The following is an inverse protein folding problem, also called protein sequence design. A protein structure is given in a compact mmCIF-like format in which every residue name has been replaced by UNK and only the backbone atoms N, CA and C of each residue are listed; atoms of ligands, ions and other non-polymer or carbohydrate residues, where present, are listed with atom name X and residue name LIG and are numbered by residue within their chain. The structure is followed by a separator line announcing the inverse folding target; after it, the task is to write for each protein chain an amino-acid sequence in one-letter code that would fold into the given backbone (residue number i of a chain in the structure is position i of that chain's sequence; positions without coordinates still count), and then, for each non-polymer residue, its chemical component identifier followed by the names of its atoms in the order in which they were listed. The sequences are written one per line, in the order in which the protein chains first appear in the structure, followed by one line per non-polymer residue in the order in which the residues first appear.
data_IF_773808547780
#
_entry.id   IF_773808547780
#
_cell.length_a   1.000
_cell.length_b   1.000
_cell.length_c   1.000
_cell.angle_alpha   90.00
_cell.angle_beta   90.00
_cell.angle_gamma   90.00
#
_symmetry.space_group_name_H-M   'P 1'
#
loop_
_entity.id
_entity.type
_entity.pdbx_description
1 polymer ?
#
# COMPACT_ATOMS: atom_id res chain seq x y z
N UNK A 1 -9.09 -14.42 -31.64
CA UNK A 1 -7.90 -14.91 -30.34
C UNK A 1 -7.60 -14.55 -29.40
N UNK A 2 -7.68 -15.12 -28.36
CA UNK A 2 -7.92 -14.40 -27.18
C UNK A 2 -6.12 -14.73 -26.68
N UNK A 3 -6.04 -13.94 -26.15
CA UNK A 3 -4.87 -13.65 -25.45
C UNK A 3 -3.88 -14.36 -24.10
N UNK A 4 -3.16 -15.34 -24.84
CA UNK A 4 -2.56 -16.39 -23.88
C UNK A 4 -1.87 -15.54 -23.02
N UNK A 5 -1.21 -14.63 -23.07
CA UNK A 5 -0.15 -13.95 -22.26
C UNK A 5 -0.96 -13.40 -21.29
N UNK A 6 -2.34 -13.02 -20.73
CA UNK A 6 -2.77 -12.40 -20.25
C UNK A 6 -3.27 -13.81 -18.47
N UNK A 7 -3.23 -15.34 -19.34
CA UNK A 7 -2.94 -16.43 -18.55
C UNK A 7 -1.66 -16.31 -17.84
N UNK A 8 -0.80 -16.27 -18.73
CA UNK A 8 0.84 -16.99 -18.07
C UNK A 8 1.18 -15.88 -16.64
N UNK A 9 0.64 -14.05 -16.54
CA UNK A 9 0.44 -13.69 -15.68
C UNK A 9 0.15 -14.06 -14.62
N UNK A 10 -0.80 -14.79 -14.77
CA UNK A 10 -1.53 -16.06 -12.79
C UNK A 10 -0.95 -16.84 -12.04
N UNK A 11 -0.05 -17.43 -13.14
CA UNK A 11 0.84 -18.56 -12.41
C UNK A 11 1.76 -18.46 -11.35
N UNK A 12 2.12 -17.42 -10.99
CA UNK A 12 2.53 -17.03 -10.11
C UNK A 12 1.62 -15.86 -8.87
N UNK A 13 0.81 -15.37 -8.82
CA UNK A 13 0.03 -15.09 -7.80
C UNK A 13 -0.67 -16.76 -7.35
N UNK A 14 -0.52 -16.51 -5.33
CA UNK A 14 -1.20 -17.76 -4.97
C UNK A 14 -2.73 -17.61 -5.05
N UNK A 15 -3.46 -18.44 -5.87
CA UNK A 15 -4.86 -17.95 -6.16
C UNK A 15 -5.23 -18.77 -4.99
N UNK A 16 -6.17 -18.50 -4.50
CA UNK A 16 -7.26 -18.97 -3.64
C UNK A 16 -7.90 -20.12 -3.73
N UNK A 17 -7.42 -21.27 -3.67
CA UNK A 17 -8.15 -22.73 -4.33
C UNK A 17 -9.86 -22.60 -3.61
N UNK A 18 -10.62 -23.50 -4.81
CA UNK A 18 -12.08 -23.94 -4.76
C UNK A 18 -11.95 -24.15 -2.99
N UNK A 19 -11.29 -25.25 -3.24
CA UNK A 19 -11.31 -25.97 -1.66
C UNK A 19 -10.95 -24.84 -0.70
N UNK A 20 -9.85 -24.08 -0.76
CA UNK A 20 -9.78 -23.22 0.46
C UNK A 20 -10.74 -22.77 0.70
N UNK A 21 -11.76 -21.99 -0.26
CA UNK A 21 -12.91 -21.44 -0.21
C UNK A 21 -14.21 -21.72 0.19
N UNK A 22 -14.45 -23.53 -0.14
CA UNK A 22 -15.08 -24.47 0.53
C UNK A 22 -14.83 -24.38 2.14
N UNK A 23 -13.52 -24.69 2.59
CA UNK A 23 -13.55 -24.81 4.48
C UNK A 23 -13.45 -23.21 4.86
N UNK A 24 -13.14 -22.44 4.45
CA UNK A 24 -13.45 -21.52 4.98
C UNK A 24 -14.89 -20.51 4.79
N UNK A 25 -15.86 -20.66 3.41
CA UNK A 25 -17.05 -20.46 3.78
C UNK A 25 -18.16 -21.94 2.88
N UNK A 26 -18.41 -22.73 3.79
CA UNK A 26 -19.01 -23.91 3.39
C UNK A 26 -20.36 -24.04 3.05
N UNK A 27 -21.29 -22.81 3.36
CA UNK A 27 -22.53 -22.64 3.12
C UNK A 27 -22.46 -21.93 1.74
N UNK A 28 -21.23 -21.03 1.02
CA UNK A 28 -21.27 -20.64 0.35
C UNK A 28 -20.89 -21.70 -1.52
N UNK A 29 -19.69 -22.77 -0.76
CA UNK A 29 -19.18 -22.77 -1.78
C UNK A 29 -18.89 -24.22 -2.03
N UNK A 30 -19.78 -25.15 -0.94
CA UNK A 30 -20.26 -26.66 -1.30
C UNK A 30 -18.97 -27.38 -1.08
N UNK A 31 -19.22 -28.73 -1.13
CA UNK A 31 -19.06 -30.10 -0.85
C UNK A 31 -18.36 -30.58 -2.16
N UNK A 32 -16.80 -30.10 -2.80
CA UNK A 32 -16.55 -30.44 -4.06
C UNK A 32 -16.51 -31.73 -4.18
N UNK A 33 -16.78 -33.08 -4.82
CA UNK A 33 -16.54 -34.16 -4.99
C UNK A 33 -14.96 -34.41 -5.74
N UNK A 34 -14.23 -35.00 -4.71
CA UNK A 34 -12.44 -35.10 -5.16
C UNK A 34 -12.53 -35.81 -6.63
N UNK A 35 -12.08 -34.57 -7.68
CA UNK A 35 -11.27 -35.14 -9.11
C UNK A 35 -9.88 -35.12 -8.54
N UNK A 36 -9.12 -36.05 -8.22
CA UNK A 36 -7.58 -36.20 -8.34
C UNK A 36 -7.17 -35.64 -9.69
N UNK A 37 -6.76 -34.39 -10.02
CA UNK A 37 -5.78 -34.02 -10.60
C UNK A 37 -4.51 -33.88 -10.59
N UNK A 38 -3.29 -34.45 -10.56
CA UNK A 38 -2.12 -34.13 -10.29
C UNK A 38 -1.46 -33.27 -10.94
N UNK A 39 -1.81 -32.27 -10.12
CA UNK A 39 -0.59 -30.87 -10.23
C UNK A 39 0.26 -31.05 -9.04
N UNK A 40 1.83 -30.64 -9.43
CA UNK A 40 2.69 -30.95 -8.74
C UNK A 40 2.69 -29.96 -7.59
N UNK A 41 2.74 -30.18 -5.92
CA UNK A 41 2.28 -29.50 -4.74
C UNK A 41 3.86 -28.52 -4.34
N UNK A 42 3.55 -27.43 -4.51
CA UNK A 42 4.34 -26.11 -3.98
C UNK A 42 3.50 -25.90 -2.65
N UNK A 43 2.04 -25.99 -2.37
CA UNK A 43 1.58 -25.53 -1.25
C UNK A 43 2.07 -26.74 -0.26
N UNK A 44 2.14 -28.03 -0.33
CA UNK A 44 2.17 -28.79 0.81
C UNK A 44 3.42 -28.77 1.91
N UNK A 45 4.22 -27.99 0.79
CA UNK A 45 5.49 -27.93 1.71
C UNK A 45 5.33 -26.42 3.35
N UNK A 46 4.52 -25.49 2.69
CA UNK A 46 4.52 -24.36 3.56
C UNK A 46 3.71 -24.72 4.68
N UNK A 47 2.32 -25.58 4.22
CA UNK A 47 1.57 -26.30 5.21
C UNK A 47 2.00 -26.69 6.00
N UNK A 48 2.63 -27.90 5.82
CA UNK A 48 3.78 -28.47 6.46
C UNK A 48 4.51 -28.06 7.91
N UNK A 49 5.04 -26.84 7.10
CA UNK A 49 6.43 -25.90 7.98
C UNK A 49 5.54 -24.70 9.04
N UNK A 50 4.04 -24.25 8.51
CA UNK A 50 3.57 -23.63 9.50
C UNK A 50 3.16 -24.89 10.64
N UNK A 51 2.38 -26.12 10.20
CA UNK A 51 1.90 -27.17 11.04
C UNK A 51 3.45 -27.42 12.33
N UNK A 52 4.37 -27.75 11.87
CA UNK A 52 5.42 -27.48 12.52
C UNK A 52 5.97 -26.30 13.44
N UNK A 53 5.35 -25.02 13.07
CA UNK A 53 5.89 -23.89 13.55
C UNK A 53 4.74 -23.67 14.86
N UNK A 54 3.85 -23.95 14.48
CA UNK A 54 2.30 -24.27 15.84
C UNK A 54 2.77 -24.77 16.74
N UNK A 55 3.07 -26.24 16.78
CA UNK A 55 3.99 -27.72 17.37
C UNK A 55 4.37 -27.10 17.97
N UNK A 56 5.85 -26.34 17.80
CA UNK A 56 6.99 -25.32 17.81
C UNK A 56 6.78 -24.52 19.08
N UNK A 57 5.75 -23.65 18.94
CA UNK A 57 5.33 -22.96 19.33
C UNK A 57 4.23 -23.13 20.82
N UNK A 58 3.52 -23.96 20.75
CA UNK A 58 2.88 -24.81 21.85
C UNK A 58 3.84 -25.30 22.55
N UNK A 59 5.42 -25.86 22.05
CA UNK A 59 6.66 -26.04 23.29
C UNK A 59 7.04 -25.02 23.57
N UNK A 60 6.80 -23.84 23.59
CA UNK A 60 7.60 -22.99 23.90
C UNK A 60 7.31 -22.46 25.56
N UNK A 61 7.84 -22.59 26.33
CA UNK A 61 6.81 -21.96 28.02
C UNK A 61 7.59 -21.41 28.85
N UNK A 62 8.79 -21.00 28.65
CA UNK A 62 9.71 -19.42 28.81
C UNK A 62 9.56 -18.68 27.83
N UNK A 63 10.22 -17.17 28.57
CA UNK A 63 10.72 -16.14 27.42
C UNK A 63 12.47 -16.44 26.60
N UNK A 64 12.98 -17.22 27.33
CA UNK A 64 14.57 -17.20 27.08
C UNK A 64 14.26 -18.05 25.95
N UNK A 65 13.27 -19.41 25.78
CA UNK A 65 13.24 -20.04 24.85
C UNK A 65 12.65 -19.50 23.38
N UNK A 66 11.84 -18.86 23.74
CA UNK A 66 10.70 -17.48 22.75
C UNK A 66 12.31 -16.70 22.26
N UNK A 67 12.84 -16.27 23.27
CA UNK A 67 13.75 -15.17 22.42
C UNK A 67 15.32 -16.12 21.78
N UNK A 68 15.61 -17.41 21.90
CA UNK A 68 16.58 -18.03 21.56
C UNK A 68 15.54 -18.84 20.09
N UNK A 69 14.91 -19.34 20.27
CA UNK A 69 14.20 -19.64 19.22
C UNK A 69 13.84 -18.45 17.86
N UNK A 70 13.45 -17.40 18.40
CA UNK A 70 13.31 -16.24 17.49
C UNK A 70 14.55 -15.59 16.96
N UNK A 71 15.80 -15.51 17.55
CA UNK A 71 16.95 -15.21 17.08
C UNK A 71 17.85 -16.33 16.17
N UNK A 72 17.20 -17.63 16.05
CA UNK A 72 18.04 -18.95 15.33
C UNK A 72 16.97 -18.71 13.96
N UNK A 73 15.93 -18.34 13.84
CA UNK A 73 14.74 -18.04 12.87
C UNK A 73 14.91 -16.90 12.38
N UNK A 74 15.37 -16.09 12.91
CA UNK A 74 15.16 -14.28 12.45
C UNK A 74 16.48 -14.46 11.16
N UNK A 75 16.54 -15.30 10.50
CA UNK A 75 17.83 -15.76 9.45
C UNK A 75 17.64 -14.97 8.24
N UNK A 76 16.21 -14.83 7.49
CA UNK A 76 15.71 -13.66 6.44
C UNK A 76 15.61 -12.39 7.24
N UNK A 77 16.58 -10.91 6.47
CA UNK A 77 16.58 -9.82 7.33
C UNK A 77 15.19 -9.43 7.65
N UNK A 78 15.77 -8.97 9.38
CA UNK A 78 15.28 -8.07 9.73
C UNK A 78 13.81 -8.07 10.29
N UNK A 79 13.03 -9.12 10.27
CA UNK A 79 11.53 -9.92 11.09
C UNK A 79 11.59 -10.43 12.06
N UNK A 80 10.83 -10.29 13.08
CA UNK A 80 10.28 -11.07 14.04
C UNK A 80 9.03 -11.20 13.82
N UNK A 81 9.12 -12.97 14.07
CA UNK A 81 7.78 -12.90 13.98
C UNK A 81 7.19 -13.81 15.84
N UNK A 82 5.68 -13.53 16.19
CA UNK A 82 5.60 -13.54 17.43
C UNK A 82 4.32 -14.21 17.05
N UNK A 83 3.78 -14.04 15.91
CA UNK A 83 2.19 -14.94 15.49
C UNK A 83 1.72 -15.76 16.28
N UNK A 84 0.53 -16.06 16.91
CA UNK A 84 0.45 -17.11 17.62
C UNK A 84 0.44 -17.71 19.06
N UNK A 85 1.89 -16.99 19.20
CA UNK A 85 2.23 -16.84 20.39
C UNK A 85 1.78 -16.66 22.06
N UNK A 86 0.99 -17.15 23.07
CA UNK A 86 0.10 -16.45 23.97
C UNK A 86 0.80 -16.14 24.78
N UNK A 87 1.98 -14.97 24.27
CA UNK A 87 2.46 -13.77 25.28
C UNK A 87 1.93 -12.98 26.11
N UNK A 88 1.95 -12.77 27.32
CA UNK A 88 1.29 -11.71 28.30
C UNK A 88 2.01 -10.68 27.72
N UNK A 89 1.57 -9.03 27.68
CA UNK A 89 1.73 -7.76 27.75
C UNK A 89 3.17 -7.36 27.64
N UNK A 90 3.87 -7.91 28.97
CA UNK A 90 4.82 -7.50 29.87
C UNK A 90 5.99 -8.33 29.12
N UNK A 91 5.64 -10.03 28.99
CA UNK A 91 6.54 -10.66 28.51
C UNK A 91 6.51 -10.33 27.03
N UNK A 92 6.12 -10.24 26.38
CA UNK A 92 6.03 -9.50 24.57
C UNK A 92 7.16 -8.01 24.77
N UNK A 93 6.87 -7.25 25.57
CA UNK A 93 7.68 -6.30 25.74
C UNK A 93 9.03 -6.79 26.00
N UNK A 94 9.26 -7.53 26.71
CA UNK A 94 10.50 -8.27 27.24
C UNK A 94 10.96 -8.65 26.07
N UNK A 95 10.74 -9.42 24.98
CA UNK A 95 11.01 -10.38 24.16
C UNK A 95 11.03 -9.79 22.86
N UNK A 96 10.57 -7.97 22.92
CA UNK A 96 10.66 -7.26 21.56
C UNK A 96 11.78 -6.69 21.77
N UNK A 97 12.17 -6.25 22.98
CA UNK A 97 13.36 -5.40 23.94
C UNK A 97 14.68 -6.19 23.30
N UNK A 98 15.13 -7.42 23.40
CA UNK A 98 15.91 -8.25 23.50
C UNK A 98 16.24 -9.24 22.03
N UNK A 99 15.40 -8.53 21.24
CA UNK A 99 15.30 -9.31 19.62
C UNK A 99 15.22 -7.96 18.70
N UNK A 100 15.55 -6.95 19.30
CA UNK A 100 16.31 -5.34 18.66
C UNK A 100 17.53 -5.47 18.21
N UNK A 101 18.22 -5.18 16.72
CA UNK A 101 17.15 -4.54 15.88
C UNK A 101 15.77 -5.25 15.12
N UNK A 102 14.71 -5.28 14.39
CA UNK A 102 13.99 -5.69 13.75
C UNK A 102 13.36 -4.17 13.34
N UNK A 103 12.83 -4.35 11.79
CA UNK A 103 11.81 -3.56 10.87
C UNK A 103 10.42 -4.21 11.00
N UNK A 104 10.29 -5.44 11.20
CA UNK A 104 8.81 -6.05 10.75
C UNK A 104 8.65 -6.99 11.90
N UNK A 105 7.51 -6.87 12.31
CA UNK A 105 6.64 -7.82 13.81
C UNK A 105 5.44 -8.38 13.29
N UNK A 106 5.33 -9.21 13.52
CA UNK A 106 4.25 -10.15 13.04
C UNK A 106 3.87 -10.44 14.50
N UNK A 107 2.47 -10.19 15.43
CA UNK A 107 2.18 -10.56 16.49
C UNK A 107 0.52 -10.62 16.14
N UNK A 108 0.24 -11.39 14.84
CA UNK A 108 -1.08 -11.60 14.70
C UNK A 108 -1.69 -12.89 15.34
N UNK A 109 -2.62 -13.07 15.89
CA UNK A 109 -3.68 -13.97 16.99
C UNK A 109 -3.05 -13.47 18.18
N UNK A 110 -2.34 -12.67 18.26
CA UNK A 110 -2.14 -12.57 20.20
C UNK A 110 -3.32 -11.76 20.91
N UNK A 111 -3.64 -12.27 21.67
CA UNK A 111 -5.75 -11.35 22.56
C UNK A 111 -4.72 -10.50 23.09
N UNK A 112 -3.62 -10.83 23.94
CA UNK A 112 -3.06 -10.07 24.76
C UNK A 112 -2.37 -8.37 24.20
N UNK A 113 -2.45 -8.35 23.13
CA UNK A 113 -2.25 -6.66 22.37
C UNK A 113 -3.39 -6.03 21.93
N UNK A 114 -3.46 -5.17 23.36
CA UNK A 114 -4.40 -4.56 22.83
C UNK A 114 -4.23 -3.07 22.51
N UNK A 115 -5.02 -1.80 22.82
CA UNK A 115 -4.41 -0.55 22.21
C UNK A 115 -3.28 0.02 23.26
N UNK A 116 -3.31 -0.77 24.70
CA UNK A 116 -1.90 0.08 25.22
C UNK A 116 -1.02 -0.77 25.09
N UNK A 117 -1.15 -2.26 24.67
CA UNK A 117 0.23 -2.54 24.29
C UNK A 117 0.96 -2.40 23.25
N UNK A 118 -0.43 -2.01 22.12
CA UNK A 118 0.28 -1.21 20.96
C UNK A 118 0.93 -0.51 20.49
N UNK A 119 0.56 0.87 21.39
CA UNK A 119 0.83 2.31 22.09
C UNK A 119 1.98 1.71 22.11
N UNK A 120 2.59 1.06 23.18
CA UNK A 120 4.04 0.70 23.92
C UNK A 120 4.64 0.13 22.80
N UNK A 121 4.59 -0.60 22.31
CA UNK A 121 5.34 -1.53 21.24
C UNK A 121 5.70 -0.19 20.06
N UNK A 122 5.03 0.57 19.60
CA UNK A 122 5.15 1.57 18.72
C UNK A 122 6.31 2.57 19.44
N UNK A 123 5.82 3.01 20.83
CA UNK A 123 6.67 4.22 21.46
C UNK A 123 7.79 3.40 21.44
N UNK A 124 8.14 2.77 22.21
CA UNK A 124 9.42 1.49 22.44
C UNK A 124 10.65 1.57 20.81
N UNK A 125 9.98 1.41 19.68
CA UNK A 125 10.63 0.98 18.44
C UNK A 125 10.72 2.26 17.63
N UNK A 126 9.63 3.31 17.84
CA UNK A 126 10.10 5.29 17.16
C UNK A 126 11.47 5.81 16.83
N UNK A 127 11.97 5.06 17.88
CA UNK A 127 14.02 5.48 18.30
C UNK A 127 14.86 4.70 18.24
N UNK A 128 14.34 3.50 18.03
CA UNK A 128 15.67 2.67 17.66
C UNK A 128 16.26 2.73 16.55
N UNK A 129 17.43 2.66 16.30
CA UNK A 129 18.59 2.39 14.93
C UNK A 129 18.23 1.87 14.36
N UNK A 130 17.07 0.90 14.40
CA UNK A 130 16.05 0.30 13.19
C UNK A 130 14.49 0.70 13.56
N UNK A 131 13.71 1.61 13.21
CA UNK A 131 12.52 1.88 13.75
C UNK A 131 11.95 0.86 12.76
N UNK A 132 10.96 0.75 13.57
CA UNK A 132 9.95 -0.77 12.72
C UNK A 132 9.02 0.13 11.29
N UNK A 133 8.61 -0.47 11.12
CA UNK A 133 8.49 -0.19 9.83
C UNK A 133 7.25 -0.87 9.05
N UNK A 134 7.29 -2.15 9.78
CA UNK A 134 6.04 -3.43 8.94
C UNK A 134 5.27 -3.71 10.80
N UNK A 135 4.09 -3.62 10.59
CA UNK A 135 3.43 -4.58 12.18
C UNK A 135 2.25 -4.97 11.56
N UNK A 136 2.08 -6.51 11.89
CA UNK A 136 0.60 -7.71 11.93
C UNK A 136 0.40 -7.44 13.50
N UNK A 137 -0.90 -7.33 13.07
CA UNK A 137 -2.02 -7.04 14.28
C UNK A 137 -3.51 -7.35 13.84
N UNK A 138 -3.15 -8.31 13.11
CA UNK A 138 -4.60 -9.42 12.76
C UNK A 138 -4.94 -10.10 14.38
N UNK A 139 -6.28 -10.16 13.76
CA UNK A 139 -7.11 -10.65 14.92
C UNK A 139 -6.31 -10.52 16.56
N UNK A 140 -5.65 -9.78 16.81
CA UNK A 140 -5.95 -8.75 17.94
C UNK A 140 -6.64 -7.75 19.08
N UNK A 141 -6.47 -7.54 19.92
CA UNK A 141 -8.18 -7.22 20.67
C UNK A 141 -7.76 -5.33 20.81
N UNK A 142 -7.22 -5.21 19.52
CA UNK A 142 -7.05 -3.40 19.37
C UNK A 142 -8.52 -3.97 17.74
N UNK A 143 -9.74 -2.71 18.38
CA UNK A 143 -10.39 -2.65 17.65
C UNK A 143 -10.56 -1.75 16.47
N UNK A 144 -11.30 -1.25 15.76
CA UNK A 144 -11.13 -0.40 14.68
C UNK A 144 -10.99 0.95 15.44
N UNK A 145 -12.07 1.23 16.57
CA UNK A 145 -12.29 2.41 17.34
C UNK A 145 -10.95 2.60 18.21
N UNK A 146 -10.11 1.83 18.27
CA UNK A 146 -9.07 2.10 18.89
C UNK A 146 -8.24 2.52 18.19
N UNK A 147 -8.09 1.77 16.57
CA UNK A 147 -6.93 2.72 15.79
C UNK A 147 -7.29 4.09 15.58
N UNK A 148 -8.65 4.47 15.41
CA UNK A 148 -9.34 5.76 15.02
C UNK A 148 -8.47 6.81 16.08
N UNK A 149 -8.84 6.34 17.09
CA UNK A 149 -8.11 7.14 18.77
C UNK A 149 -6.47 7.40 18.52
N UNK A 150 -5.87 6.38 18.12
CA UNK A 150 -4.42 6.21 18.15
C UNK A 150 -4.09 7.05 17.35
N UNK A 151 -4.56 6.81 16.09
CA UNK A 151 -3.99 7.84 14.51
C UNK A 151 -4.38 8.98 15.00
N UNK A 152 -5.36 9.66 15.60
CA UNK A 152 -6.25 10.72 16.11
C UNK A 152 -4.96 11.52 17.20
N UNK A 153 -4.47 10.79 18.26
CA UNK A 153 -4.25 11.66 19.44
C UNK A 153 -2.55 11.23 19.05
N UNK A 154 -2.09 9.97 18.53
CA UNK A 154 -0.62 9.86 18.53
C UNK A 154 -0.56 9.55 17.60
N UNK A 155 -1.01 10.48 16.48
CA UNK A 155 -0.12 10.27 14.78
C UNK A 155 0.88 10.12 14.42
N UNK A 156 2.10 10.84 15.75
CA UNK A 156 3.75 10.75 15.31
C UNK A 156 4.22 9.47 15.51
N UNK A 157 3.75 8.58 15.67
CA UNK A 157 4.20 7.16 16.55
C UNK A 157 4.12 6.52 14.80
N UNK A 158 3.11 6.65 14.31
CA UNK A 158 2.95 6.04 12.84
C UNK A 158 3.92 6.71 11.49
N UNK A 159 4.27 7.69 12.10
CA UNK A 159 5.26 8.37 10.47
C UNK A 159 6.45 7.39 10.32
N UNK A 160 6.65 6.15 11.45
CA UNK A 160 8.10 5.37 11.42
C UNK A 160 7.19 4.07 10.48
N UNK A 161 6.17 3.67 10.51
CA UNK A 161 5.59 2.73 9.85
C UNK A 161 4.99 2.99 8.89
N UNK A 162 5.84 2.12 7.93
CA UNK A 162 5.14 1.59 6.47
C UNK A 162 4.18 0.58 6.51
N UNK A 163 3.71 0.07 7.21
CA UNK A 163 2.65 -0.59 6.90
C UNK A 163 2.04 -1.33 8.12
N UNK A 164 0.72 -1.27 8.18
CA UNK A 164 0.27 -1.70 9.00
C UNK A 164 -1.21 -3.07 8.55
N UNK A 165 -1.26 -4.11 9.14
CA UNK A 165 -1.87 -5.09 8.48
C UNK A 165 -3.06 -5.30 9.80
N UNK A 166 -3.75 -4.83 9.68
CA UNK A 166 -5.38 -4.78 10.33
C UNK A 166 -6.44 -4.81 9.46
N UNK A 167 -7.68 -5.76 9.61
CA UNK A 167 -9.23 -5.49 8.88
C UNK A 167 -9.58 -4.71 9.03
N UNK A 168 -9.61 -3.64 10.18
CA UNK A 168 -10.06 -2.17 9.30
C UNK A 168 -9.74 -1.30 8.42
N UNK A 169 -8.35 -1.91 8.16
CA UNK A 169 -8.04 -0.92 6.85
C UNK A 169 -8.59 -1.99 5.53
N UNK A 170 -9.01 -2.84 5.73
CA UNK A 170 -8.88 -4.10 4.28
C UNK A 170 -10.54 -3.35 4.28
N UNK A 171 -11.44 -3.20 4.95
CA UNK A 171 -13.18 -3.57 5.07
C UNK A 171 -14.07 -1.86 5.29
N UNK A 172 -13.13 -0.85 5.60
CA UNK A 172 -13.88 0.40 6.41
C UNK A 172 -13.62 1.35 4.71
N UNK A 173 -14.60 1.80 4.66
CA UNK A 173 -14.40 3.11 4.46
C UNK A 173 -13.61 4.08 5.05
N UNK A 174 -12.49 4.06 4.70
CA UNK A 174 -11.05 4.94 5.26
C UNK A 174 -11.62 6.64 5.58
N UNK A 175 -12.47 7.24 4.37
CA UNK A 175 -13.02 8.42 4.81
C UNK A 175 -13.60 9.07 5.92
N UNK A 176 -15.03 7.82 6.46
CA UNK A 176 -15.80 8.36 7.49
C UNK A 176 -14.64 8.32 8.79
N UNK A 177 -13.54 6.95 8.55
CA UNK A 177 -13.52 6.07 9.82
C UNK A 177 -12.37 7.05 9.88
N UNK A 178 -11.27 7.39 9.54
CA UNK A 178 -10.24 7.90 9.97
C UNK A 178 -9.78 9.07 9.22
N UNK A 179 -10.55 9.83 9.64
CA UNK A 179 -10.55 12.00 9.53
C UNK A 179 -9.18 12.03 9.47
N UNK A 180 -8.55 11.82 10.08
CA UNK A 180 -7.32 12.25 10.84
C UNK A 180 -5.70 11.55 10.35
N UNK A 181 -6.10 10.21 9.73
CA UNK A 181 -4.94 9.72 8.99
C UNK A 181 -4.48 10.21 8.04
N UNK A 182 -2.93 10.50 7.72
CA UNK A 182 -2.52 11.06 7.22
C UNK A 182 -3.07 10.05 5.66
N UNK A 183 -3.80 11.25 4.44
CA UNK A 183 -4.81 10.76 3.82
C UNK A 183 -3.88 11.31 2.19
N UNK A 184 -3.13 10.68 1.70
CA UNK A 184 -3.45 11.96 0.13
C UNK A 184 -4.31 11.09 -0.84
N UNK A 185 -4.88 12.10 -1.44
CA UNK A 185 -5.64 12.22 -2.48
C UNK A 185 -4.84 12.26 -3.58
N UNK A 186 -4.80 11.27 -5.05
CA UNK A 186 -4.50 11.49 -5.82
C UNK A 186 -5.56 12.18 -7.19
N UNK A 187 -5.44 13.34 -7.09
CA UNK A 187 -6.75 13.93 -8.34
C UNK A 187 -5.87 14.06 -9.77
N UNK A 188 -6.62 13.07 -10.20
CA UNK A 188 -6.44 12.75 -12.07
C UNK A 188 -7.04 13.71 -12.71
N UNK A 189 -6.54 14.80 -13.52
CA UNK A 189 -7.61 15.27 -14.34
C UNK A 189 -7.39 15.20 -16.14
N UNK A 190 -8.00 14.35 -16.54
CA UNK A 190 -8.03 13.88 -18.20
C UNK A 190 -8.56 14.77 -19.02
N UNK A 191 -9.59 15.62 -18.84
CA UNK A 191 -10.34 16.75 -19.46
C UNK A 191 -10.90 17.20 -18.30
N UNK A 192 -11.38 18.82 -18.27
CA UNK A 192 -11.97 19.93 -17.74
C UNK A 192 -13.26 19.10 -16.87
N UNK A 193 -13.82 18.36 -17.51
CA UNK A 193 -14.88 17.58 -16.77
C UNK A 193 -15.09 16.54 -15.70
N UNK A 194 -13.47 15.74 -16.39
CA UNK A 194 -13.11 14.35 -15.60
C UNK A 194 -12.14 14.39 -14.56
N UNK A 195 -12.72 14.03 -13.33
CA UNK A 195 -11.85 13.83 -12.08
C UNK A 195 -11.75 12.59 -11.30
N UNK A 196 -10.55 12.25 -11.06
CA UNK A 196 -10.80 11.16 -10.59
C UNK A 196 -9.74 11.35 -9.03
N UNK A 197 -10.06 10.16 -8.25
CA UNK A 197 -9.40 10.30 -6.78
C UNK A 197 -9.41 9.49 -6.40
N UNK A 198 -8.53 8.86 -5.72
CA UNK A 198 -8.10 7.47 -4.92
C UNK A 198 -7.57 8.13 -3.39
N UNK A 199 -8.24 7.72 -1.72
CA UNK A 199 -7.57 8.34 -0.83
C UNK A 199 -7.26 6.81 -0.33
N UNK A 200 -5.89 7.54 0.18
CA UNK A 200 -4.91 6.57 0.86
C UNK A 200 -5.11 6.65 2.45
N UNK A 201 -5.19 5.81 3.14
CA UNK A 201 -4.15 5.82 4.68
C UNK A 201 -2.52 5.50 4.11
N UNK A 202 -1.59 6.66 4.45
CA UNK A 202 -0.39 5.99 4.31
C UNK A 202 0.36 6.85 5.98
N UNK A 203 1.19 5.79 6.41
CA UNK A 203 1.67 5.99 7.87
C UNK A 203 3.08 6.57 7.11
N UNK A 204 3.94 5.56 6.60
CA UNK A 204 5.26 6.60 6.27
C UNK A 204 5.44 7.73 4.99
N UNK A 205 6.30 8.75 4.94
CA UNK A 205 6.45 9.89 3.94
C UNK A 205 7.30 9.09 2.69
N UNK A 206 8.44 7.88 2.99
CA UNK A 206 9.15 7.43 1.95
C UNK A 206 8.26 6.23 1.26
N UNK A 207 7.28 5.72 1.82
CA UNK A 207 6.22 4.95 1.20
C UNK A 207 5.48 5.88 0.06
N UNK A 208 4.69 6.92 0.56
CA UNK A 208 4.43 8.03 0.12
C UNK A 208 5.24 8.05 -1.70
N UNK A 209 6.30 8.29 -1.26
CA UNK A 209 7.14 9.20 -2.47
C UNK A 209 7.26 8.02 -3.64
N UNK A 210 7.43 6.74 -2.71
CA UNK A 210 7.85 5.42 -3.70
C UNK A 210 6.73 5.06 -4.55
N UNK A 211 5.10 5.14 -3.42
CA UNK A 211 3.79 4.88 -4.45
C UNK A 211 3.76 5.89 -5.24
N UNK A 212 3.82 7.31 -5.20
CA UNK A 212 3.62 8.25 -6.35
C UNK A 212 4.89 7.79 -7.40
N UNK A 213 6.00 7.43 -7.30
CA UNK A 213 7.16 7.11 -8.23
C UNK A 213 6.20 6.03 -8.95
N UNK A 214 5.78 5.62 -8.22
CA UNK A 214 5.42 3.91 -9.36
C UNK A 214 4.15 4.14 -9.84
N UNK A 215 3.25 5.49 -9.32
CA UNK A 215 2.78 6.00 -10.50
C UNK A 215 2.75 6.72 -11.49
N UNK A 216 3.81 7.37 -10.88
CA UNK A 216 4.28 8.19 -12.12
C UNK A 216 5.00 7.67 -13.25
N UNK A 217 5.83 6.15 -13.11
CA UNK A 217 6.35 5.24 -13.90
C UNK A 217 5.32 4.40 -14.64
N UNK A 218 4.48 3.99 -13.66
CA UNK A 218 2.84 3.11 -14.95
C UNK A 218 2.39 4.67 -15.75
N UNK A 219 2.53 5.12 -15.49
CA UNK A 219 1.74 6.86 -16.62
C UNK A 219 2.44 6.61 -17.76
N UNK A 220 4.08 6.09 -17.26
CA UNK A 220 5.36 7.03 -18.66
C UNK A 220 5.55 5.07 -19.42
N UNK A 221 4.61 4.41 -19.08
CA UNK A 221 4.52 3.27 -20.18
C UNK A 221 4.53 3.23 -21.57
N UNK A 222 5.04 3.40 -22.30
CA UNK A 222 5.10 3.50 -24.04
C UNK A 222 3.13 2.82 -24.70
N UNK A 223 3.81 1.36 -23.75
CA UNK A 223 2.65 0.54 -24.20
C UNK A 223 1.24 1.17 -23.66
N UNK A 224 0.13 1.07 -25.05
CA UNK A 224 -0.85 1.58 -24.60
C UNK A 224 -2.22 0.24 -24.78
N UNK A 225 -1.64 -0.99 -24.00
CA UNK A 225 -2.41 -1.69 -23.77
C UNK A 225 -2.89 -2.06 -23.02
N UNK A 226 -2.93 -1.05 -21.60
CA UNK A 226 -3.40 -0.58 -20.62
C UNK A 226 -4.38 0.39 -21.14
N UNK A 227 -6.00 -0.48 -21.63
CA UNK A 227 -7.55 0.82 -21.52
C UNK A 227 -7.59 0.65 -20.87
N UNK A 228 -6.66 0.32 -19.40
CA UNK A 228 -6.42 0.72 -17.51
C UNK A 228 -6.55 1.84 -17.41
N UNK A 229 -6.10 3.10 -18.13
CA UNK A 229 -6.33 4.45 -17.79
C UNK A 229 -7.65 4.93 -17.28
N UNK A 230 -8.53 3.73 -16.75
CA UNK A 230 -10.07 4.94 -16.31
C UNK A 230 -9.43 5.01 -15.44
N UNK A 231 -9.42 6.07 -14.54
CA UNK A 231 -9.70 6.69 -13.33
C UNK A 231 -9.89 5.60 -12.27
N UNK A 232 -10.56 4.19 -12.11
CA UNK A 232 -11.15 3.48 -11.22
C UNK A 232 -10.32 2.19 -12.06
N UNK A 233 -9.11 2.26 -12.49
CA UNK A 233 -8.56 1.04 -12.65
C UNK A 233 -7.98 0.37 -11.42
N UNK A 234 -8.49 -0.95 -11.77
CA UNK A 234 -7.55 -1.70 -10.63
C UNK A 234 -6.19 -1.69 -10.17
N UNK A 235 -5.52 -1.00 -11.17
CA UNK A 235 -4.09 -0.83 -11.33
C UNK A 235 -3.60 0.08 -10.58
N UNK A 236 -3.81 1.52 -10.40
CA UNK A 236 -3.76 2.40 -9.42
C UNK A 236 -4.22 1.98 -8.21
N UNK A 237 -4.98 1.59 -7.84
CA UNK A 237 -5.67 0.94 -6.99
C UNK A 237 -4.77 0.22 -6.54
N UNK A 238 -4.06 -0.76 -7.05
CA UNK A 238 -2.91 -1.93 -6.88
C UNK A 238 -1.93 -0.92 -6.14
N UNK A 239 -1.15 -0.49 -6.84
CA UNK A 239 0.12 0.15 -6.61
C UNK A 239 -0.07 0.97 -5.33
N UNK A 240 -1.40 1.68 -4.76
CA UNK A 240 -1.62 2.18 -3.66
C UNK A 240 -1.82 1.18 -2.75
N UNK A 241 -2.94 -0.01 -3.02
CA UNK A 241 -2.99 -1.56 -2.10
C UNK A 241 -2.18 -1.60 -1.33
N UNK A 242 -0.36 -1.61 -2.08
CA UNK A 242 0.17 -2.53 -1.73
C UNK A 242 1.47 -2.01 -2.00
N UNK A 243 2.50 -1.35 -0.47
CA UNK A 243 3.36 -0.74 -0.71
C UNK A 243 4.62 -1.29 -0.69
N UNK A 244 5.63 -0.98 -1.74
CA UNK A 244 6.93 -1.67 -1.52
C UNK A 244 8.33 -0.50 -1.25
N UNK A 245 9.61 -1.50 -0.76
CA UNK A 245 10.67 -0.28 -1.04
C UNK A 245 11.01 -0.01 -1.84
N UNK A 246 12.16 1.05 -2.14
CA UNK A 246 12.66 1.24 -3.56
C UNK A 246 13.43 -0.16 -4.54
N UNK A 247 13.93 -0.61 -3.62
CA UNK A 247 14.95 -1.91 -3.97
C UNK A 247 14.21 -3.09 -4.14
N UNK A 248 12.54 -3.29 -3.39
CA UNK A 248 11.77 -4.62 -3.85
C UNK A 248 11.21 -4.84 -4.87
N UNK A 249 10.65 -5.85 -4.97
CA UNK A 249 10.35 -6.54 -6.51
C UNK A 249 9.05 -6.43 -6.47
N UNK A 250 8.41 -5.63 -7.52
CA UNK A 250 7.08 -5.28 -7.49
C UNK A 250 5.97 -6.70 -6.89
N UNK A 251 6.56 -7.69 -7.31
CA UNK A 251 5.91 -8.93 -6.93
C UNK A 251 5.63 -9.18 -5.38
N UNK A 252 6.79 -9.20 -5.06
CA UNK A 252 7.30 -9.57 -3.64
C UNK A 252 6.79 -8.45 -2.70
N UNK A 253 5.47 -7.59 -3.30
CA UNK A 253 4.87 -6.75 -2.08
C UNK A 253 3.85 -7.10 -1.68
N UNK A 254 3.15 -6.68 -0.03
CA UNK A 254 2.17 -7.21 0.63
C UNK A 254 0.79 -5.60 -0.13
N UNK A 255 -0.28 -6.61 0.06
CA UNK A 255 -1.40 -6.04 -0.13
C UNK A 255 -2.04 -5.57 1.21
N UNK A 256 -1.36 -4.11 1.67
CA UNK A 256 -1.90 -3.78 3.36
C UNK A 256 -3.46 -3.45 3.40
N UNK A 257 -3.59 -2.43 2.39
CA UNK A 257 -4.75 -1.75 2.15
C UNK A 257 -5.66 -1.80 1.02
N UNK A 258 -7.02 -1.43 1.15
CA UNK A 258 -7.83 -1.31 -0.06
C UNK A 258 -8.24 0.11 -0.39
N UNK A 259 -7.85 0.28 -1.51
CA UNK A 259 -7.72 2.13 -1.69
C UNK A 259 -9.25 1.79 -2.24
N UNK A 260 -9.97 2.76 -1.52
CA UNK A 260 -11.69 3.83 -1.89
C UNK A 260 -11.38 4.90 -2.67
N UNK A 261 -12.26 4.73 -3.56
CA UNK A 261 -12.75 5.94 -4.08
C UNK A 261 -13.22 6.72 -3.65
N UNK A 262 -12.82 8.17 -4.07
CA UNK A 262 -13.10 9.53 -3.46
C UNK A 262 -14.16 9.73 -3.87
N UNK A 263 -15.27 10.19 -3.67
CA UNK A 263 -16.04 11.55 -4.36
C UNK A 263 -16.69 12.53 -3.71
N UNK A 264 -15.88 12.99 -2.67
CA UNK A 264 -15.92 13.95 -1.87
C UNK A 264 -14.61 14.44 -1.69
N UNK A 265 -14.45 15.30 -3.17
CA UNK A 265 -12.65 15.56 -2.95
C UNK A 265 -12.92 16.74 -2.03
N UNK A 266 -11.43 16.96 -1.75
CA UNK A 266 -10.95 18.43 -0.80
C UNK A 266 -12.29 18.83 0.58
N UNK A 267 -12.90 17.74 0.89
CA UNK A 267 -13.42 17.79 2.38
C UNK A 267 -13.01 16.66 3.55
N UNK A 268 -11.75 16.06 3.15
CA UNK A 268 -10.99 15.65 3.99
C UNK A 268 -9.73 16.57 5.32
N UNK A 269 -9.71 15.54 6.11
CA UNK A 269 -8.92 16.37 7.16
C UNK A 269 -7.79 15.91 6.82
N UNK A 270 -7.05 15.12 5.36
CA UNK A 270 -5.80 15.09 4.84
C UNK A 270 -5.26 15.60 4.39
N UNK A 271 -4.29 15.33 3.51
CA UNK A 271 -3.60 16.20 1.90
C UNK A 271 -3.82 15.84 0.72
N UNK A 272 -4.23 16.59 -0.17
CA UNK A 272 -4.84 16.26 -1.12
C UNK A 272 -3.32 16.45 -1.94
N UNK A 273 -3.53 15.65 -3.51
CA UNK A 273 -2.60 15.53 -4.46
C UNK A 273 -3.06 16.37 -5.39
N UNK A 274 -2.65 17.44 -6.22
CA UNK A 274 -3.44 17.52 -7.33
C UNK A 274 -2.52 17.25 -8.44
N UNK A 275 -2.72 16.59 -9.02
CA UNK A 275 -1.81 16.33 -10.52
C UNK A 275 -2.53 16.70 -11.72
N UNK A 276 -2.18 18.07 -12.28
CA UNK A 276 -2.65 18.40 -13.48
C UNK A 276 -1.96 17.77 -14.82
N UNK A 277 -2.62 16.85 -15.13
CA UNK A 277 -2.13 16.41 -16.49
C UNK A 277 -2.81 17.29 -17.78
N UNK A 278 -3.19 18.44 -17.88
CA UNK A 278 -3.80 18.55 -18.69
C UNK A 278 -2.28 19.67 -19.53
N UNK A 279 -2.40 19.21 -20.76
CA UNK A 279 -0.93 20.43 -21.59
C UNK A 279 -1.39 21.08 -21.55
N UNK A 280 -1.00 22.47 -21.27
CA UNK A 280 -0.84 23.70 -21.95
C UNK A 280 0.11 23.81 -22.23
N UNK A 281 0.69 23.83 -23.81
CA UNK A 281 1.84 24.24 -24.62
C UNK A 281 3.05 25.09 -23.78
N UNK A 282 2.83 25.74 -22.96
CA UNK A 282 4.07 26.59 -22.52
C UNK A 282 3.76 26.78 -20.98
N UNK A 283 3.08 25.70 -20.48
CA UNK A 283 3.03 25.76 -18.87
C UNK A 283 3.30 24.80 -18.08
N UNK A 284 4.23 24.09 -17.24
CA UNK A 284 4.89 22.86 -16.69
C UNK A 284 3.72 22.15 -15.99
N UNK A 285 3.63 20.89 -16.21
CA UNK A 285 2.21 20.08 -15.40
C UNK A 285 2.88 20.89 -13.81
N UNK A 286 1.76 21.23 -13.63
CA UNK A 286 1.11 21.75 -11.79
C UNK A 286 0.98 20.64 -11.01
N UNK A 287 1.51 20.47 -10.44
CA UNK A 287 1.19 19.92 -8.85
C UNK A 287 1.13 20.40 -8.03
N UNK A 288 -0.13 20.38 -7.22
CA UNK A 288 -0.27 20.75 -5.58
C UNK A 288 -0.25 19.77 -4.41
N UNK A 289 0.16 20.40 -3.67
CA UNK A 289 0.26 19.70 -2.34
C UNK A 289 -0.80 20.50 -1.39
N UNK A 290 -2.04 20.54 -1.12
CA UNK A 290 -3.05 20.98 0.00
C UNK A 290 -2.86 20.20 0.90
N UNK A 291 -2.60 20.80 2.16
CA UNK A 291 -3.34 20.49 3.54
C UNK A 291 -4.26 20.15 3.95
N UNK A 292 -4.61 19.46 5.33
CA UNK A 292 -6.09 19.24 5.74
C UNK A 292 -6.86 20.55 5.37
N UNK A 293 -8.17 20.69 5.16
CA UNK A 293 -9.10 21.86 5.29
C UNK A 293 -9.18 22.13 6.93
N UNK A 294 -8.92 23.38 7.31
CA UNK A 294 -9.21 23.51 8.54
C UNK A 294 -10.09 24.71 8.03
N UNK A 295 -11.87 24.73 8.67
CA UNK A 295 -12.54 25.75 8.86
C UNK A 295 -12.29 27.02 8.50
N UNK A 296 -12.67 27.73 8.08
CA UNK A 296 -12.21 29.97 7.73
C UNK A 296 -11.09 29.96 7.58
N UNK A 297 -10.38 28.33 7.43
CA UNK A 297 -8.56 28.90 6.77
C UNK A 297 -8.34 28.90 5.23
N UNK A 298 -7.36 29.49 4.74
CA UNK A 298 -7.51 29.31 3.41
C UNK A 298 -6.19 28.78 3.05
N UNK A 299 -6.33 27.72 2.40
CA UNK A 299 -4.95 26.43 2.35
C UNK A 299 -4.04 26.79 1.76
N UNK A 300 -3.42 26.81 1.87
CA UNK A 300 -1.85 27.30 1.31
C UNK A 300 -1.30 25.85 0.36
N UNK A 301 -1.22 26.54 -0.49
CA UNK A 301 -0.28 25.06 -1.90
C UNK A 301 0.92 24.98 -1.29
N UNK A 302 1.77 23.67 -1.68
CA UNK A 302 3.29 23.74 -1.04
C UNK A 302 3.32 22.74 -2.59
N UNK A 303 4.79 23.01 -2.95
CA UNK A 303 4.90 22.09 -3.63
C UNK A 303 5.99 20.60 -3.05
N UNK A 304 6.54 19.53 -3.37
CA UNK A 304 7.14 18.57 -2.73
C UNK A 304 7.70 18.75 -1.79
N UNK A 305 9.00 19.46 -2.19
CA UNK A 305 9.78 19.97 -1.23
C UNK A 305 9.44 20.63 -0.03
N UNK A 306 8.44 21.69 0.06
CA UNK A 306 7.89 22.13 0.89
C UNK A 306 7.04 21.75 1.89
N UNK A 307 6.03 20.47 1.33
CA UNK A 307 5.56 19.47 2.15
C UNK A 307 6.39 18.52 2.61
N UNK A 308 7.51 18.20 2.25
CA UNK A 308 8.25 17.26 2.76
C UNK A 308 9.39 17.82 4.24
N UNK A 309 9.34 18.77 3.98
CA UNK A 309 10.02 20.02 4.96
C UNK A 309 9.05 20.20 6.51
N UNK A 310 7.50 20.53 5.63
CA UNK A 310 6.48 20.76 6.89
C UNK A 310 6.38 19.32 7.49
N UNK A 311 6.31 18.16 6.71
CA UNK A 311 6.72 16.60 6.95
C UNK A 311 7.42 16.35 8.40
N UNK A 312 8.70 16.65 8.24
CA UNK A 312 9.70 16.90 9.35
C UNK A 312 9.46 17.44 10.06
N UNK A 313 9.55 18.81 9.72
CA UNK A 313 8.95 19.78 11.24
C UNK A 313 7.52 19.32 11.97
N UNK A 314 6.63 18.04 11.60
CA UNK A 314 5.97 17.58 11.68
C UNK A 314 6.11 16.51 12.90
N UNK A 315 7.40 15.97 12.85
CA UNK A 315 8.07 15.02 13.32
C UNK A 315 8.11 13.44 12.69
N UNK A 316 8.06 13.88 11.14
CA UNK A 316 8.48 12.52 10.43
C UNK A 316 10.08 12.57 10.49
N UNK A 317 10.10 11.04 9.96
CA UNK A 317 11.25 10.50 9.87
C UNK A 317 11.93 11.77 8.44
N UNK A 318 13.09 11.84 8.11
CA UNK A 318 13.67 12.89 6.78
C UNK A 318 13.83 12.11 5.87
N UNK A 319 13.64 12.69 4.92
CA UNK A 319 13.44 11.48 3.33
C UNK A 319 14.06 11.67 2.77
N UNK A 320 15.04 10.73 1.85
CA UNK A 320 15.97 10.71 0.77
C UNK A 320 15.93 11.83 0.22
N UNK A 321 16.82 12.47 0.18
CA UNK A 321 16.60 13.71 -1.27
C UNK A 321 16.64 13.44 -2.25
N UNK A 322 17.42 12.28 -3.13
CA UNK A 322 17.69 11.92 -4.05
C UNK A 322 16.01 11.33 -4.42
N UNK A 323 15.11 10.52 -3.51
CA UNK A 323 14.17 10.15 -3.78
C UNK A 323 13.38 11.07 -4.10
N UNK A 324 12.82 12.39 -3.44
CA UNK A 324 12.24 13.54 -3.24
C UNK A 324 12.89 13.90 -4.74
N UNK A 325 13.92 13.85 -4.87
CA UNK A 325 14.11 15.06 -6.62
C UNK A 325 14.04 14.28 -8.01
N UNK A 326 14.24 12.96 -7.73
CA UNK A 326 13.62 12.20 -8.41
C UNK A 326 12.20 11.92 -8.97
N UNK A 327 11.41 12.00 -8.03
CA UNK A 327 10.23 12.15 -7.66
C UNK A 327 9.80 13.10 -9.02
N UNK A 328 10.42 14.11 -8.51
CA UNK A 328 9.85 15.87 -8.96
C UNK A 328 10.37 15.69 -10.32
N UNK A 329 11.41 15.49 -10.59
CA UNK A 329 12.55 15.21 -12.07
C UNK A 329 11.10 13.82 -13.02
N UNK A 330 10.62 12.90 -12.44
CA UNK A 330 9.66 12.24 -13.09
C UNK A 330 8.38 12.63 -13.46
N UNK A 331 7.62 13.67 -12.69
CA UNK A 331 6.74 13.92 -12.42
C UNK A 331 6.66 14.88 -13.78
N UNK A 332 7.60 15.87 -13.93
CA UNK A 332 8.26 17.14 -15.20
C UNK A 332 8.81 16.19 -16.01
N UNK A 333 9.33 15.31 -16.51
CA UNK A 333 9.49 14.18 -17.52
C UNK A 333 8.25 13.77 -18.01
N UNK A 334 7.67 13.14 -17.05
CA UNK A 334 6.13 12.54 -17.60
C UNK A 334 5.28 13.00 -18.69
N UNK A 335 5.36 14.87 -18.82
CA UNK A 335 5.16 15.55 -19.05
C UNK A 335 5.20 15.46 -20.67
N UNK A 336 6.24 15.42 -20.77
CA UNK A 336 7.31 15.52 -22.11
C UNK A 336 6.74 14.29 -22.85
N UNK A 337 6.40 13.11 -22.30
CA UNK A 337 6.09 11.86 -22.50
C UNK A 337 4.53 12.06 -23.10
N UNK A 338 3.75 12.62 -22.14
CA UNK A 338 2.38 12.44 -22.50
C UNK A 338 2.37 13.73 -23.74
N UNK A 339 2.66 14.87 -24.05
CA UNK A 339 2.81 15.68 -24.81
C UNK A 339 3.04 14.89 -26.52
N UNK A 340 4.08 13.92 -26.26
CA UNK A 340 4.63 13.10 -27.33
C UNK A 340 3.86 12.64 -28.18
N UNK A 341 3.27 11.16 -26.85
CA UNK A 341 2.03 10.25 -26.98
C UNK A 341 1.05 11.05 -27.72
N UNK A 342 0.41 12.18 -27.19
CA UNK A 342 -1.04 13.20 -27.60
C UNK A 342 -0.49 13.40 -29.22
N UNK A 343 0.28 14.23 -29.02
CA UNK A 343 1.02 14.58 -30.44
C UNK A 343 0.75 13.66 -31.40
N UNK A 344 1.40 12.24 -31.20
CA UNK A 344 1.69 11.04 -32.28
C UNK A 344 -0.07 10.45 -32.23
N UNK A 345 -0.90 10.13 -31.56
CA UNK A 345 -1.85 10.11 -31.43
C UNK A 345 -3.04 10.93 -32.28
N UNK A 346 -2.61 12.42 -32.12
CA UNK A 346 -3.29 13.52 -32.48
C UNK A 346 -2.90 13.10 -34.53
N UNK A 347 -1.95 12.51 -34.48
CA UNK A 347 -1.43 12.39 -35.94
C UNK A 347 -1.72 11.26 -36.43
N UNK A 348 -2.00 10.11 -35.94
CA UNK A 348 -2.79 9.00 -35.81
C UNK A 348 -3.80 8.78 -36.11
N UNK A 349 -4.40 9.47 -35.61
CA UNK A 349 -6.10 10.08 -35.97
C UNK A 349 -6.58 10.96 -37.18
N UNK A 350 -5.58 11.49 -37.31
CA UNK A 350 -5.35 12.48 -38.81
C UNK A 350 -4.94 11.68 -39.67
N UNK A 351 -4.00 10.88 -39.88
CA UNK A 351 -3.69 9.78 -40.80
C UNK A 351 -4.67 9.03 -41.03
N UNK A 352 -5.44 8.30 -40.05
CA UNK A 352 -6.81 7.41 -40.08
C UNK A 352 -8.01 8.26 -40.88
N UNK A 353 -8.03 9.46 -40.75
CA UNK A 353 -9.20 10.33 -41.47
C UNK A 353 -8.64 10.26 -43.00
N UNK A 354 -7.27 10.93 -43.25
CA UNK A 354 -7.03 11.05 -45.00
C UNK A 354 -6.48 9.79 -45.17
N UNK A 355 -6.67 9.02 -44.87
CA UNK A 355 -7.06 6.97 -45.44
C UNK A 355 -7.94 6.79 -45.66
N UNK A 356 -9.20 7.57 -45.33
CA UNK A 356 -10.62 7.58 -45.38
C UNK A 356 -10.80 8.23 -46.66
N UNK A 357 -9.56 8.16 -47.74
CA UNK A 357 -10.12 8.46 -48.80
C UNK A 357 -11.86 8.13 -49.50
N UNK A 358 -12.89 8.50 -49.68
CA UNK A 358 -14.04 8.14 -50.13
C UNK A 358 -13.46 7.17 -51.02
N UNK A 359 -13.49 5.50 -50.94
CA UNK A 359 -13.68 4.70 -51.96
C UNK A 359 -15.17 4.93 -52.65
N UNK A 360 -14.83 5.57 -54.10
CA UNK A 360 -15.56 5.88 -55.07
C UNK A 360 -15.95 4.66 -55.50
N UNK A 361 -17.02 4.27 -55.26
CA UNK A 361 -17.69 2.97 -55.84
C UNK A 361 -18.57 3.62 -57.12
N UNK A 362 -17.97 3.29 -58.12
CA UNK A 362 -18.67 3.18 -59.78
C UNK A 362 -18.56 1.85 -60.08
#
# INVERSE_FOLDING_TARGET
MYNLEAISNLDCMPLVTEDTLCRVWPKEYGEVEDKADEFENTSTDQDQLAVIRLQKYQSLTSTEEVIAWSKNEAVSEAGVDLSGLPLDSQQLLTVLKDLNPFKRLDVSGNQQVDKDVFLRILDAHKRSHSPLQWINITGCSISKDDLKELLFNHRKLFYFIGRIIHPAFLTGDPRNEFPNALRFTVILRRLPNEVSSISLPFFGIDHLIQNLTDVVEFCNDPYPTTHFVEPYSGNLATIFASGRNKDEHWLDRDVETIPRRSFDLLKGGGYDIVVHNFPQPDEPSKYAILPPQVEGQQRKIMDISTFLKHMEEEGSPPTDPDAAKNLVDRINSSYKLMLNLNASMFEMTRAAVKDRTPRSFF
#
